data_IF_913265987992
#
_entry.id   IF_913265987992
#
_cell.length_a   1.000
_cell.length_b   1.000
_cell.length_c   1.000
_cell.angle_alpha   90.00
_cell.angle_beta   90.00
_cell.angle_gamma   90.00
#
_symmetry.space_group_name_H-M   'P 1'
#
loop_
_entity.id
_entity.type
_entity.pdbx_description
1 polymer ?
#
# COMPACT_ATOMS: atom_id res chain seq x y z
N UNK A 1 -5.10 -2.15 -16.88
CA UNK A 1 -3.73 -2.32 -17.55
C UNK A 1 -4.10 -2.64 -18.70
N UNK A 2 -3.68 -2.17 -19.71
CA UNK A 2 -3.61 -2.31 -21.47
C UNK A 2 -2.53 -3.24 -21.64
N UNK A 3 -1.36 -3.50 -21.40
CA UNK A 3 -0.43 -4.24 -21.70
C UNK A 3 -0.30 -5.64 -20.90
N UNK A 4 -0.16 -6.71 -21.03
CA UNK A 4 0.01 -7.88 -20.03
C UNK A 4 1.26 -7.89 -20.25
N UNK A 5 1.45 -8.11 -18.69
CA UNK A 5 3.01 -8.43 -18.19
C UNK A 5 2.78 -10.01 -17.00
N UNK A 6 3.80 -10.41 -16.89
CA UNK A 6 4.07 -11.27 -15.73
C UNK A 6 4.14 -10.61 -14.59
N UNK A 7 3.64 -10.92 -13.18
CA UNK A 7 3.55 -10.45 -12.33
C UNK A 7 5.22 -10.77 -11.53
N UNK A 8 5.78 -10.65 -10.87
CA UNK A 8 6.98 -11.17 -10.17
C UNK A 8 6.84 -10.69 -8.60
N UNK A 9 6.67 -11.85 -7.75
CA UNK A 9 6.53 -12.13 -6.68
C UNK A 9 8.19 -11.67 -6.14
N UNK A 10 8.29 -10.99 -4.92
CA UNK A 10 9.27 -10.18 -4.48
C UNK A 10 9.41 -9.79 -2.68
N UNK A 11 10.75 -9.78 -2.50
CA UNK A 11 10.72 -9.49 -0.96
C UNK A 11 9.98 -8.58 -0.25
N UNK A 12 9.22 -7.58 -1.00
CA UNK A 12 9.11 -6.08 -0.88
C UNK A 12 7.45 -6.46 -0.64
N UNK A 13 6.96 -7.25 -0.93
CA UNK A 13 5.23 -7.91 -0.57
C UNK A 13 5.70 -8.36 0.34
N UNK A 14 6.57 -8.20 1.43
CA UNK A 14 6.25 -8.46 3.09
C UNK A 14 5.99 -7.02 3.91
N UNK A 15 6.37 -5.99 2.64
CA UNK A 15 5.52 -4.70 3.57
C UNK A 15 3.86 -4.42 3.83
N UNK A 16 3.43 -5.01 2.71
CA UNK A 16 1.95 -5.42 2.89
C UNK A 16 1.87 -6.17 3.92
N UNK A 17 2.52 -7.29 3.97
CA UNK A 17 2.19 -8.54 5.17
C UNK A 17 2.52 -7.55 6.15
N UNK A 18 2.75 -6.80 6.62
CA UNK A 18 3.35 -5.97 7.68
C UNK A 18 1.77 -5.54 8.17
N UNK A 19 1.68 -4.42 7.03
CA UNK A 19 0.34 -3.49 6.73
C UNK A 19 -1.02 -4.69 7.52
N UNK A 20 -0.86 -5.79 6.02
CA UNK A 20 -1.63 -6.96 6.60
C UNK A 20 -2.11 -7.10 8.32
N UNK A 21 -0.84 -8.03 8.80
CA UNK A 21 -1.14 -7.94 10.42
C UNK A 21 -1.30 -6.61 11.60
N UNK A 22 -0.39 -5.48 11.12
CA UNK A 22 -1.04 -4.17 11.76
C UNK A 22 -2.74 -4.22 11.28
N UNK A 23 -3.40 -4.18 10.55
CA UNK A 23 -4.79 -3.73 9.77
C UNK A 23 -5.61 -5.12 11.14
N UNK A 24 -5.15 -6.04 10.75
CA UNK A 24 -5.96 -7.02 11.25
C UNK A 24 -5.87 -7.68 12.63
N UNK A 25 -4.37 -8.06 12.94
CA UNK A 25 -3.75 -8.41 14.62
C UNK A 25 -3.62 -6.96 15.17
N UNK A 26 -3.80 -5.63 15.41
CA UNK A 26 -3.36 -4.54 15.82
C UNK A 26 -4.55 -3.73 15.71
N UNK A 27 -5.06 -2.93 14.52
CA UNK A 27 -6.36 -1.98 14.26
C UNK A 27 -7.44 -2.83 14.85
N UNK A 28 -7.91 -3.78 14.05
CA UNK A 28 -9.10 -4.50 14.31
C UNK A 28 -9.46 -5.07 15.80
N UNK A 29 -8.25 -5.84 16.26
CA UNK A 29 -8.21 -5.69 17.59
C UNK A 29 -8.39 -4.98 18.69
N UNK A 30 -8.32 -3.77 18.13
CA UNK A 30 -7.67 -2.34 19.51
C UNK A 30 -8.97 -2.74 20.66
N UNK A 31 -10.02 -2.45 19.80
CA UNK A 31 -11.75 -2.41 20.94
C UNK A 31 -11.06 -3.27 22.29
N UNK A 32 -10.33 -4.67 21.98
CA UNK A 32 -10.49 -5.32 23.11
C UNK A 32 -8.93 -5.91 23.71
N UNK A 33 -7.84 -4.99 22.82
CA UNK A 33 -6.54 -5.61 23.44
C UNK A 33 -5.63 -4.52 24.54
N UNK A 34 -6.74 -3.87 24.69
CA UNK A 34 -6.11 -2.29 26.09
C UNK A 34 -5.10 -1.94 25.47
N UNK A 35 -3.92 -0.80 25.84
CA UNK A 35 -3.23 0.17 25.24
C UNK A 35 -2.66 -0.01 24.29
N UNK A 36 -1.91 0.78 23.94
CA UNK A 36 -1.16 0.30 22.25
C UNK A 36 0.25 0.70 23.10
N UNK A 37 1.25 -0.12 22.65
CA UNK A 37 2.66 -0.42 22.97
C UNK A 37 3.20 -1.53 21.88
N UNK A 38 4.34 -2.13 22.03
CA UNK A 38 5.27 -3.24 21.40
C UNK A 38 4.47 -4.79 21.13
N UNK A 39 4.12 -5.13 22.74
CA UNK A 39 3.53 -6.31 22.71
C UNK A 39 2.14 -6.69 21.62
N UNK A 40 1.99 -5.47 21.30
CA UNK A 40 0.94 -6.24 20.23
C UNK A 40 1.13 -6.62 18.94
N UNK A 41 2.82 -6.55 18.96
CA UNK A 41 3.77 -6.73 17.48
C UNK A 41 4.25 -8.37 17.72
N UNK A 42 3.79 -8.91 19.39
CA UNK A 42 5.08 -9.98 19.50
C UNK A 42 4.70 -11.44 18.65
N UNK A 43 3.54 -11.54 18.22
CA UNK A 43 2.98 -12.30 16.95
C UNK A 43 3.56 -12.39 16.35
N UNK A 44 4.51 -10.94 15.57
CA UNK A 44 4.97 -11.24 14.77
C UNK A 44 6.74 -10.53 14.94
N UNK A 45 7.35 -11.63 14.62
CA UNK A 45 8.86 -11.19 15.53
C UNK A 45 9.65 -10.00 14.44
N UNK A 46 9.66 -10.23 13.27
CA UNK A 46 10.13 -8.91 12.28
C UNK A 46 9.41 -7.80 12.30
N UNK A 47 7.93 -7.91 12.10
CA UNK A 47 7.64 -6.51 12.69
C UNK A 47 7.82 -5.97 14.08
N UNK A 48 7.76 -6.60 15.21
CA UNK A 48 8.36 -6.51 16.29
C UNK A 48 9.49 -5.75 16.36
N UNK A 49 10.45 -6.32 15.64
CA UNK A 49 11.74 -5.92 15.64
C UNK A 49 12.09 -4.38 14.59
N UNK A 50 10.75 -4.14 13.93
CA UNK A 50 10.93 -2.77 12.87
C UNK A 50 10.46 -1.62 13.66
N UNK A 51 9.40 -2.01 14.87
CA UNK A 51 8.37 -1.15 15.41
C UNK A 51 9.53 -0.71 16.31
N UNK A 52 9.75 -1.84 17.10
CA UNK A 52 11.31 -1.58 18.51
C UNK A 52 12.06 -0.70 18.02
N UNK A 53 12.44 -1.07 16.32
CA UNK A 53 14.11 0.04 15.64
C UNK A 53 13.12 1.24 15.93
N UNK A 54 11.88 1.38 15.22
CA UNK A 54 11.29 2.79 15.06
C UNK A 54 10.71 3.67 16.26
N UNK A 55 10.34 2.74 16.92
CA UNK A 55 10.34 3.77 18.73
C UNK A 55 11.42 4.21 19.07
N UNK A 56 12.56 3.66 18.87
CA UNK A 56 13.87 4.03 19.62
C UNK A 56 14.87 4.95 18.18
N UNK A 57 14.08 5.33 17.35
CA UNK A 57 14.39 6.30 16.18
C UNK A 57 14.40 7.97 16.06
N UNK A 58 15.21 8.43 16.05
CA UNK A 58 15.10 10.35 15.41
C UNK A 58 14.67 10.45 14.18
N UNK A 59 14.80 9.70 13.57
CA UNK A 59 14.28 9.66 11.69
C UNK A 59 12.85 9.86 11.64
N UNK A 60 12.33 11.08 11.54
CA UNK A 60 10.78 11.67 10.94
C UNK A 60 9.98 10.54 10.23
N UNK A 61 10.52 9.47 9.51
CA UNK A 61 10.12 8.48 8.72
C UNK A 61 9.56 7.31 9.88
N UNK A 62 10.49 7.38 10.76
CA UNK A 62 10.12 6.12 11.68
C UNK A 62 9.18 6.86 12.52
N UNK A 63 9.30 8.23 13.32
CA UNK A 63 8.20 8.77 13.70
C UNK A 63 6.96 8.81 13.11
N UNK A 64 7.23 8.81 11.86
CA UNK A 64 5.49 8.98 11.02
C UNK A 64 4.64 7.66 11.26
N UNK A 65 5.70 6.57 11.13
CA UNK A 65 5.13 5.23 10.45
C UNK A 65 4.71 4.80 12.27
N UNK A 66 5.34 4.70 13.13
CA UNK A 66 4.65 4.19 14.61
C UNK A 66 3.93 5.08 14.86
N UNK A 67 4.08 6.37 14.83
CA UNK A 67 3.02 7.38 15.40
C UNK A 67 1.23 7.53 14.85
N UNK A 68 1.54 6.86 13.85
CA UNK A 68 0.09 7.04 12.84
C UNK A 68 -0.24 5.31 12.84
N UNK A 69 0.32 4.41 13.28
CA UNK A 69 0.36 3.11 13.74
C UNK A 69 -0.62 3.14 15.45
N UNK A 70 0.04 4.28 16.03
CA UNK A 70 -0.39 4.40 17.45
C UNK A 70 -1.97 5.03 17.25
N UNK A 71 -1.64 6.01 17.05
CA UNK A 71 -2.84 7.18 16.37
C UNK A 71 -4.27 6.26 16.33
N UNK A 72 -3.79 5.58 14.95
CA UNK A 72 -4.98 5.02 14.04
C UNK A 72 -5.63 3.76 14.79
N UNK A 73 -4.67 3.13 16.00
CA UNK A 73 -4.96 1.68 16.52
C UNK A 73 -6.34 2.70 17.87
N UNK A 74 -5.58 4.25 18.70
CA UNK A 74 -6.30 4.67 19.32
C UNK A 74 -7.71 5.21 18.54
N UNK A 75 -8.17 5.18 17.27
CA UNK A 75 -9.39 5.65 16.68
C UNK A 75 -10.37 4.10 16.35
N UNK A 76 -9.60 3.21 16.14
CA UNK A 76 -10.09 1.99 15.74
C UNK A 76 -10.74 1.51 17.37
N UNK A 77 -10.01 1.71 18.23
CA UNK A 77 -10.23 1.05 19.84
C UNK A 77 -11.55 1.65 19.75
N UNK A 78 -12.32 2.77 19.51
CA UNK A 78 -13.69 3.38 19.50
C UNK A 78 -14.70 2.70 19.19
N UNK A 79 -14.31 1.80 18.02
CA UNK A 79 -15.52 1.12 17.08
C UNK A 79 -16.22 0.04 17.47
N UNK A 80 -17.54 0.15 17.04
CA UNK A 80 -18.14 -1.30 17.29
C UNK A 80 -17.60 -2.42 16.72
N UNK A 81 -18.25 -3.60 16.54
CA UNK A 81 -18.08 -4.77 16.24
C UNK A 81 -18.64 -4.88 14.44
N UNK A 82 -19.77 -3.84 14.38
CA UNK A 82 -20.02 -3.70 12.65
C UNK A 82 -19.28 -3.10 12.19
N UNK A 83 -18.53 -2.06 13.05
CA UNK A 83 -17.72 -1.30 12.04
C UNK A 83 -16.24 -1.78 11.78
N UNK A 84 -15.72 -2.58 12.67
CA UNK A 84 -14.37 -3.56 12.32
C UNK A 84 -15.07 -4.63 11.22
N UNK A 85 -15.93 -4.98 11.31
CA UNK A 85 -16.43 -6.18 9.82
C UNK A 85 -16.39 -4.81 8.84
N UNK A 86 -17.34 -3.97 8.88
CA UNK A 86 -17.31 -3.24 7.47
C UNK A 86 -15.52 -2.52 7.06
N UNK A 87 -14.50 -2.51 8.07
CA UNK A 87 -13.23 -2.08 7.47
C UNK A 87 -12.61 -3.07 7.05
N UNK A 88 -13.19 -4.16 7.60
CA UNK A 88 -11.90 -5.47 7.12
C UNK A 88 -12.89 -5.89 5.47
N UNK A 89 -13.71 -5.76 5.07
CA UNK A 89 -14.58 -5.94 4.17
C UNK A 89 -13.85 -4.71 3.27
N UNK A 90 -13.60 -3.38 3.66
CA UNK A 90 -13.44 -2.40 2.71
C UNK A 90 -11.59 -2.87 2.32
N UNK A 91 -11.41 -3.11 3.07
CA UNK A 91 -9.50 -3.70 2.95
C UNK A 91 -9.72 -4.82 2.13
N UNK A 92 -10.27 -5.64 2.43
CA UNK A 92 -10.26 -6.81 1.14
C UNK A 92 -10.59 -6.60 -0.21
N UNK A 93 -11.95 -5.93 -0.24
CA UNK A 93 -12.43 -4.94 -1.26
C UNK A 93 -10.44 -4.39 -2.34
N UNK A 94 -10.17 -3.27 -1.87
CA UNK A 94 -9.47 -2.39 -2.38
C UNK A 94 -7.98 -3.53 -2.50
N UNK A 95 -7.47 -4.40 -1.79
CA UNK A 95 -6.91 -5.83 -2.22
C UNK A 95 -6.57 -6.62 -2.74
N UNK A 96 -7.74 -6.93 -3.45
CA UNK A 96 -8.63 -8.02 -4.05
C UNK A 96 -8.04 -7.37 -5.85
N UNK A 97 -7.02 -7.04 -6.07
CA UNK A 97 -6.91 -6.03 -7.42
C UNK A 97 -7.16 -8.05 -8.63
N UNK A 98 -7.13 -8.80 -8.24
CA UNK A 98 -7.80 -9.16 -9.59
C UNK A 98 -9.50 -9.29 -9.56
N UNK A 99 -10.24 -9.06 -8.33
CA UNK A 99 -11.39 -8.74 -8.90
C UNK A 99 -11.60 -7.70 -9.19
N UNK A 100 -11.09 -6.43 -8.81
CA UNK A 100 -11.24 -5.27 -9.14
C UNK A 100 -10.89 -5.25 -11.04
N UNK A 101 -9.25 -5.76 -11.55
CA UNK A 101 -9.20 -5.70 -12.82
C UNK A 101 -10.32 -6.71 -13.86
N UNK A 102 -10.79 -7.72 -13.10
CA UNK A 102 -11.77 -8.48 -13.53
C UNK A 102 -13.49 -7.63 -13.64
N UNK A 103 -13.37 -6.24 -13.10
CA UNK A 103 -14.61 -5.87 -12.49
C UNK A 103 -15.82 -6.06 -12.16
N UNK A 104 -15.18 -7.01 -10.89
CA UNK A 104 -16.19 -7.85 -10.36
C UNK A 104 -16.81 -7.27 -8.88
N UNK A 105 -18.38 -7.45 -9.59
CA UNK A 105 -19.44 -6.83 -9.09
C UNK A 105 -19.31 -6.86 -6.84
N UNK A 106 -18.75 -7.78 -6.84
CA UNK A 106 -18.69 -8.14 -5.47
C UNK A 106 -17.32 -7.67 -4.85
N UNK A 107 -16.38 -6.66 -5.94
CA UNK A 107 -15.64 -5.70 -5.40
C UNK A 107 -15.61 -4.76 -4.52
N UNK A 108 -16.58 -4.55 -3.21
CA UNK A 108 -16.32 -3.49 -2.32
C UNK A 108 -15.30 -2.48 -2.23
N UNK A 109 -14.87 -1.94 -3.07
CA UNK A 109 -13.81 -0.72 -3.05
C UNK A 109 -14.62 0.24 -2.26
N UNK A 110 -13.73 0.84 -1.92
CA UNK A 110 -13.78 2.55 -1.19
C UNK A 110 -12.79 3.13 -1.09
N UNK A 111 -13.33 4.53 -0.99
CA UNK A 111 -12.41 5.62 -1.07
C UNK A 111 -12.24 6.17 0.06
N UNK A 112 -10.75 6.96 0.40
CA UNK A 112 -10.63 7.65 1.76
C UNK A 112 -12.16 9.14 2.12
N UNK A 113 -12.90 9.78 1.07
CA UNK A 113 -13.81 10.45 1.34
C UNK A 113 -15.20 9.17 1.13
N UNK A 114 -15.06 8.22 1.20
CA UNK A 114 -15.93 7.22 1.71
C UNK A 114 -16.19 7.09 3.32
N UNK A 115 -15.02 6.72 3.56
CA UNK A 115 -14.72 6.72 5.41
C UNK A 115 -14.99 8.07 5.72
N UNK A 116 -14.35 8.93 5.33
CA UNK A 116 -14.37 10.24 5.92
C UNK A 116 -15.88 10.78 6.10
N UNK A 117 -16.69 10.16 5.37
CA UNK A 117 -18.35 10.46 5.12
C UNK A 117 -19.20 10.30 6.61
N UNK A 118 -18.69 8.70 7.25
CA UNK A 118 -18.79 8.17 8.46
C UNK A 118 -18.08 8.63 9.35
N UNK A 119 -16.58 8.71 8.96
CA UNK A 119 -15.35 8.41 10.18
C UNK A 119 -14.62 9.28 9.76
N UNK A 120 -14.63 11.06 10.17
CA UNK A 120 -13.78 11.72 9.53
C UNK A 120 -12.75 11.66 9.76
N UNK A 121 -12.09 11.47 11.11
CA UNK A 121 -10.84 11.36 11.89
C UNK A 121 -9.95 10.46 11.08
N UNK A 122 -10.43 9.03 10.86
CA UNK A 122 -9.93 7.85 10.61
C UNK A 122 -9.83 8.26 9.51
N UNK A 123 -10.52 8.35 8.79
CA UNK A 123 -10.42 8.43 7.10
C UNK A 123 -9.27 9.71 6.91
N UNK A 124 -9.26 10.89 7.77
CA UNK A 124 -7.93 11.40 7.59
C UNK A 124 -6.45 10.98 7.75
N UNK A 125 -6.89 10.01 9.00
CA UNK A 125 -5.59 9.45 8.93
C UNK A 125 -5.52 8.69 8.71
N UNK A 126 -6.41 7.82 7.76
CA UNK A 126 -5.72 6.41 6.97
C UNK A 126 -5.13 7.30 6.00
N UNK A 127 -5.55 8.31 5.18
CA UNK A 127 -5.11 9.05 4.25
C UNK A 127 -3.73 9.19 4.61
N UNK A 128 -3.39 10.37 5.20
CA UNK A 128 -1.98 10.25 5.52
C UNK A 128 -0.87 9.40 5.63
N UNK A 129 -1.47 8.40 6.31
CA UNK A 129 -0.48 6.86 6.75
C UNK A 129 -0.19 6.27 4.92
N UNK A 130 -1.57 5.99 4.82
CA UNK A 130 -1.56 5.49 3.27
C UNK A 130 -0.68 5.87 2.32
N UNK A 131 -0.57 6.83 2.25
CA UNK A 131 0.19 7.85 0.98
C UNK A 131 0.87 8.19 1.22
N UNK A 132 1.41 8.09 3.02
CA UNK A 132 3.28 8.39 2.82
C UNK A 132 3.93 6.66 3.27
N UNK A 133 2.84 5.85 3.09
CA UNK A 133 3.97 4.46 3.15
C UNK A 133 4.63 4.23 1.84
N UNK A 134 4.35 4.71 0.64
CA UNK A 134 5.27 4.22 -0.41
C UNK A 134 5.97 5.74 -0.29
N UNK A 135 7.24 5.90 0.21
CA UNK A 135 7.93 7.10 0.39
C UNK A 135 9.60 6.62 0.63
N UNK A 136 9.99 7.03 -0.22
CA UNK A 136 11.78 6.46 -0.39
C UNK A 136 12.49 6.76 1.32
N UNK A 137 12.21 7.56 1.32
CA UNK A 137 12.66 8.19 2.82
C UNK A 137 11.98 6.89 4.41
N UNK A 138 10.80 6.57 4.08
CA UNK A 138 10.80 5.15 4.67
C UNK A 138 10.72 3.82 4.37
N UNK A 139 11.10 3.68 2.89
CA UNK A 139 11.37 2.42 2.61
C UNK A 139 12.99 1.71 2.49
N UNK A 140 13.69 2.82 2.69
CA UNK A 140 15.24 2.97 2.96
C UNK A 140 15.32 3.08 4.72
N UNK A 141 14.91 2.94 5.28
CA UNK A 141 15.22 2.66 6.73
C UNK A 141 15.77 1.08 6.96
N UNK A 142 16.85 1.32 7.60
CA UNK A 142 17.80 0.07 7.70
C UNK A 142 16.87 -0.83 8.09
N UNK A 143 16.27 -0.80 8.63
CA UNK A 143 15.18 -1.53 9.92
C UNK A 143 14.09 -2.60 8.99
N UNK A 144 13.60 -1.49 8.33
CA UNK A 144 12.63 -2.44 7.46
C UNK A 144 13.40 -2.68 6.40
N UNK A 145 14.28 -1.81 5.54
CA UNK A 145 15.22 -2.84 4.42
C UNK A 145 15.30 -3.64 4.17
N UNK A 146 15.98 -3.68 5.68
CA UNK A 146 16.56 -5.49 5.55
C UNK A 146 15.46 -6.38 6.06
N UNK A 147 14.34 -6.19 6.09
CA UNK A 147 13.27 -7.01 5.98
C UNK A 147 12.60 -7.17 4.80
N UNK A 148 12.49 -6.02 4.26
CA UNK A 148 11.48 -6.03 2.95
C UNK A 148 12.53 -5.91 1.59
N UNK A 149 13.44 -6.05 1.64
CA UNK A 149 15.03 -5.54 0.27
C UNK A 149 14.31 -4.36 -0.41
N UNK A 150 14.98 -4.63 -1.38
CA UNK A 150 15.22 -3.32 -2.38
C UNK A 150 14.08 -3.20 -3.19
N UNK A 151 13.67 -1.67 -3.76
CA UNK A 151 12.48 -1.56 -5.13
C UNK A 151 13.28 -1.75 -6.06
N UNK A 152 14.48 -1.71 -6.52
CA UNK A 152 15.61 -1.70 -7.27
C UNK A 152 15.65 -3.21 -7.83
N UNK A 153 15.94 -3.89 -6.58
CA UNK A 153 16.22 -5.15 -7.09
C UNK A 153 14.65 -5.91 -8.11
N UNK A 154 13.55 -5.60 -7.47
CA UNK A 154 12.42 -5.97 -8.05
C UNK A 154 12.42 -5.49 -9.14
N UNK A 155 12.78 -4.43 -9.49
CA UNK A 155 12.64 -3.69 -11.18
C UNK A 155 13.70 -4.46 -12.00
N UNK A 156 14.51 -4.56 -11.50
CA UNK A 156 15.48 -5.58 -12.21
C UNK A 156 14.85 -7.25 -12.76
N UNK A 157 14.17 -7.61 -11.55
CA UNK A 157 13.80 -8.97 -11.30
C UNK A 157 12.58 -8.79 -13.00
N UNK A 158 11.80 -7.85 -12.52
CA UNK A 158 10.89 -7.51 -13.77
C UNK A 158 10.97 -7.23 -15.24
N UNK A 159 11.97 -6.78 -14.91
CA UNK A 159 12.41 -6.14 -16.22
C UNK A 159 12.99 -7.67 -17.24
N UNK A 160 13.85 -8.07 -16.55
CA UNK A 160 14.59 -9.30 -16.91
C UNK A 160 13.18 -10.62 -17.33
N UNK A 161 12.27 -10.84 -16.58
CA UNK A 161 10.96 -11.59 -16.69
C UNK A 161 9.91 -10.90 -17.81
N UNK A 162 9.84 -9.11 -17.97
CA UNK A 162 8.99 -8.88 -18.52
C UNK A 162 9.71 -8.25 -20.22
N UNK A 163 10.33 -9.29 -21.08
CA UNK A 163 11.39 -8.80 -22.37
C UNK A 163 10.72 -8.02 -23.41
N UNK A 164 9.74 -8.16 -23.28
CA UNK A 164 8.85 -6.61 -24.20
C UNK A 164 8.91 -5.71 -23.26
N UNK A 165 9.36 -5.11 -23.06
CA UNK A 165 9.87 -3.64 -22.37
C UNK A 165 9.07 -2.76 -22.88
N UNK A 166 7.47 -3.17 -22.26
CA UNK A 166 6.50 -1.94 -22.55
C UNK A 166 6.00 -1.75 -21.54
N UNK A 167 5.46 -0.14 -21.70
CA UNK A 167 4.64 0.20 -19.93
C UNK A 167 3.94 -0.49 -19.71
N UNK A 168 2.93 -1.41 -18.85
CA UNK A 168 1.66 -1.97 -18.41
C UNK A 168 0.40 -0.99 -18.58
N UNK A 169 0.91 -0.15 -18.16
CA UNK A 169 -0.42 0.76 -18.64
C UNK A 169 -0.78 1.54 -20.00
N UNK A 170 0.17 1.59 -20.81
CA UNK A 170 -0.28 1.99 -22.17
C UNK A 170 0.06 0.96 -23.16
N UNK A 171 0.72 0.13 -22.89
CA UNK A 171 1.50 -0.77 -24.30
C UNK A 171 2.22 -0.01 -25.15
N UNK A 172 2.36 1.06 -25.14
CA UNK A 172 3.24 1.73 -26.72
C UNK A 172 4.30 2.06 -26.14
N UNK A 173 4.52 3.16 -24.81
CA UNK A 173 5.94 3.56 -24.24
C UNK A 173 6.86 2.39 -23.62
N UNK A 174 8.23 2.60 -24.41
CA UNK A 174 9.10 2.05 -23.79
C UNK A 174 9.47 1.59 -22.03
N UNK A 175 9.42 1.03 -21.23
CA UNK A 175 10.63 0.43 -20.00
C UNK A 175 12.28 0.82 -19.97
N UNK A 176 12.41 2.03 -19.11
CA UNK A 176 13.83 1.22 -19.04
C UNK A 176 14.23 -0.03 -18.78
N UNK A 177 15.09 -0.79 -19.75
CA UNK A 177 15.57 -2.23 -19.33
C UNK A 177 16.71 -2.18 -18.43
N UNK A 178 17.11 -3.34 -18.11
CA UNK A 178 18.09 -3.74 -16.74
C UNK A 178 19.35 -3.15 -16.71
N UNK A 179 20.08 -2.63 -18.13
CA UNK A 179 21.10 -1.55 -18.39
C UNK A 179 21.36 -0.04 -18.12
N UNK A 180 19.99 0.21 -17.56
CA UNK A 180 19.86 1.56 -17.47
C UNK A 180 19.85 2.09 -16.16
N UNK A 181 20.71 3.04 -15.33
CA UNK A 181 21.28 3.22 -14.19
C UNK A 181 20.23 3.86 -13.59
N UNK A 182 19.19 4.41 -14.27
CA UNK A 182 18.25 4.48 -13.63
C UNK A 182 16.79 3.57 -14.15
N UNK A 183 15.87 3.46 -12.84
CA UNK A 183 14.92 2.32 -12.91
C UNK A 183 13.49 3.47 -13.20
N UNK A 184 12.84 2.76 -14.17
CA UNK A 184 11.32 4.42 -14.17
C UNK A 184 10.65 3.51 -12.50
N UNK A 185 9.05 5.13 -12.33
CA UNK A 185 8.61 5.09 -11.36
C UNK A 185 8.09 4.14 -11.47
N UNK A 186 6.96 3.14 -9.94
CA UNK A 186 6.48 2.72 -10.41
C UNK A 186 4.72 3.53 -9.98
N UNK A 187 3.88 3.23 -10.46
CA UNK A 187 2.52 3.65 -10.60
C UNK A 187 1.44 2.60 -10.16
N UNK A 188 0.50 2.78 -9.17
CA UNK A 188 -0.25 2.23 -8.83
C UNK A 188 -1.62 2.27 -9.54
N UNK A 189 -2.61 1.25 -9.88
CA UNK A 189 -3.58 0.65 -10.91
C UNK A 189 -4.81 1.44 -10.10
N UNK A 190 -5.15 1.42 -8.40
CA UNK A 190 -5.86 2.09 -7.89
C UNK A 190 -4.72 2.62 -7.27
N UNK A 191 -5.25 4.14 -7.53
CA UNK A 191 -4.83 5.82 -7.09
C UNK A 191 -4.42 5.56 -5.73
N UNK A 192 -3.16 5.79 -5.13
CA UNK A 192 -2.70 6.07 -3.26
C UNK A 192 -3.55 7.12 -3.22
N UNK A 193 -3.84 8.18 -4.33
CA UNK A 193 -4.60 9.54 -3.62
C UNK A 193 -6.00 9.69 -3.16
N UNK A 194 -6.61 8.22 -3.68
CA UNK A 194 -8.07 8.03 -3.49
C UNK A 194 -8.40 6.70 -2.73
N UNK A 195 -7.23 5.80 -3.03
CA UNK A 195 -7.74 4.29 -2.35
C UNK A 195 -6.92 4.05 -0.63
N UNK A 196 -7.09 4.21 0.09
CA UNK A 196 -6.70 3.13 1.26
C UNK A 196 -6.10 1.94 0.79
N UNK A 197 -5.43 1.32 1.68
CA UNK A 197 -5.19 0.08 2.12
C UNK A 197 -3.89 -1.28 1.19
N UNK A 198 -4.00 -0.26 0.02
CA UNK A 198 -3.50 -0.94 -0.85
C UNK A 198 -1.98 -0.24 -1.81
N UNK A 199 -1.49 1.05 -0.95
CA UNK A 199 -0.44 1.56 -1.39
C UNK A 199 0.52 0.79 -1.75
N UNK A 200 1.13 -0.18 -0.87
CA UNK A 200 2.49 -0.62 -0.92
C UNK A 200 2.09 -2.54 -1.56
N UNK A 201 0.75 -2.81 -1.76
CA UNK A 201 0.54 -3.62 -2.55
C UNK A 201 1.32 -3.84 -4.03
N UNK A 202 2.06 -4.74 -4.11
CA UNK A 202 2.93 -5.23 -5.27
C UNK A 202 2.35 -5.25 -6.45
N UNK A 203 0.89 -5.77 -6.05
CA UNK A 203 -0.35 -6.33 -7.09
C UNK A 203 -0.77 -5.06 -7.41
N UNK A 204 -0.83 -3.80 -6.98
CA UNK A 204 -1.46 -2.69 -7.51
C UNK A 204 -0.56 -1.47 -7.98
N UNK A 205 0.74 -1.82 -7.67
CA UNK A 205 2.31 -1.29 -8.45
C UNK A 205 2.40 -1.95 -10.10
N UNK A 206 2.75 -1.37 -10.61
CA UNK A 206 3.78 -1.72 -11.74
C UNK A 206 4.87 -0.76 -12.70
N UNK A 207 5.90 -0.66 -12.87
CA UNK A 207 6.63 0.41 -13.80
C UNK A 207 6.16 0.66 -14.51
N UNK A 208 6.19 2.49 -15.24
CA UNK A 208 5.36 3.19 -15.82
C UNK A 208 5.93 3.98 -16.82
N UNK A 209 6.30 3.70 -17.28
CA UNK A 209 6.72 4.93 -18.68
C UNK A 209 6.02 6.49 -18.29
N UNK A 210 7.53 7.47 -18.52
CA UNK A 210 7.20 9.02 -18.25
C UNK A 210 6.06 9.50 -18.11
N UNK A 211 5.55 9.03 -19.21
CA UNK A 211 4.03 9.77 -20.20
C UNK A 211 2.91 9.34 -19.14
N UNK A 212 2.88 7.72 -18.66
CA UNK A 212 1.79 7.53 -18.49
C UNK A 212 2.14 7.79 -16.93
N UNK A 213 3.06 7.69 -16.12
CA UNK A 213 2.93 8.59 -14.49
C UNK A 213 3.00 9.69 -14.34
N UNK A 214 3.73 10.87 -15.36
CA UNK A 214 3.03 12.03 -15.01
C UNK A 214 2.08 12.98 -15.45
N UNK A 215 1.42 12.31 -16.64
CA UNK A 215 1.09 13.14 -17.58
C UNK A 215 -0.82 12.29 -17.85
N UNK A 216 -0.43 11.26 -18.18
CA UNK A 216 -1.70 10.32 -18.96
C UNK A 216 -2.97 10.16 -17.58
N UNK A 217 -1.92 9.07 -16.83
CA UNK A 217 -2.87 8.40 -15.62
C UNK A 217 -2.92 9.03 -14.66
N UNK A 218 -1.79 9.92 -13.88
CA UNK A 218 -2.17 10.50 -12.72
C UNK A 218 -2.65 9.95 -11.81
N UNK A 219 -3.98 10.55 -10.99
CA UNK A 219 -4.82 10.36 -9.89
C UNK A 219 -5.96 10.16 -10.15
N UNK A 220 -6.14 9.56 -11.81
CA UNK A 220 -6.99 8.94 -12.62
C UNK A 220 -7.76 7.82 -12.14
N UNK A 221 -8.84 7.62 -11.58
CA UNK A 221 -9.97 6.51 -11.25
C UNK A 221 -9.92 5.54 -12.19
N UNK A 222 -9.00 4.33 -11.85
CA UNK A 222 -9.53 3.33 -13.56
C UNK A 222 -10.49 2.10 -12.93
N UNK A 223 -11.17 2.81 -11.78
CA UNK A 223 -12.04 1.72 -11.53
C UNK A 223 -13.73 2.25 -11.35
N UNK A 224 -13.92 3.35 -11.57
CA UNK A 224 -14.78 4.39 -11.80
C UNK A 224 -14.95 4.80 -13.15
N UNK A 225 -16.32 5.04 -13.73
CA UNK A 225 -16.29 5.87 -15.01
C UNK A 225 -16.82 7.20 -14.16
N UNK A 226 -16.36 8.60 -15.31
CA UNK A 226 -16.69 10.23 -15.10
C UNK A 226 -18.11 10.34 -13.79
N UNK A 227 -19.04 9.69 -14.33
CA UNK A 227 -20.25 9.28 -13.01
C UNK A 227 -19.89 8.47 -11.59
N UNK A 228 -18.65 8.42 -11.27
CA UNK A 228 -18.26 7.30 -10.60
C UNK A 228 -18.96 6.27 -10.03
N UNK A 229 -19.33 5.09 -11.59
CA UNK A 229 -20.49 4.18 -11.68
C UNK A 229 -19.18 3.24 -11.61
#
# INVERSE_FOLDING_TARGET
MLFPYTYVPHKMEKMQSFIDFIFHEVWCKAPVSGPFGLPLFDANAELREVMEAFYYSDAQSADFFYGYVERIYGLFSALSVAQINQFQLWYQGNNDLDKVCANDPVADLVRYTDIAATHKDLGEQLAVFFKGLYSQSLLDLAALRVKIGDINDHYQTFVSTNKAGKCPFCGIGDIKGAHHTKREAYDHYLPKALYPFNSINFRNLAPACHECNSSYKLSKDPAHDRDGR
#
